data_IF_740205501401
#
_entry.id   IF_740205501401
#
_cell.length_a   1.000
_cell.length_b   1.000
_cell.length_c   1.000
_cell.angle_alpha   90.00
_cell.angle_beta   90.00
_cell.angle_gamma   90.00
#
_symmetry.space_group_name_H-M   'P 1'
#
loop_
_entity.id
_entity.type
_entity.pdbx_description
1 polymer ?
#
# COMPACT_ATOMS: atom_id res chain seq x y z
N UNK A 1 8.53 -7.54 -11.36
CA UNK A 1 8.07 -6.91 -10.03
C UNK A 1 6.80 -6.36 -10.27
N UNK A 2 5.73 -6.38 -9.16
CA UNK A 2 4.76 -5.71 -9.38
C UNK A 2 4.45 -5.04 -8.28
N UNK A 3 3.73 -4.14 -8.66
CA UNK A 3 3.44 -2.70 -8.34
C UNK A 3 2.33 -2.65 -7.46
N UNK A 4 1.65 -1.84 -6.72
CA UNK A 4 0.57 -1.70 -6.33
C UNK A 4 0.38 -0.20 -5.29
N UNK A 5 -0.64 0.27 -5.89
CA UNK A 5 -0.87 1.05 -5.23
C UNK A 5 -2.35 1.94 -4.21
N UNK A 6 -2.35 2.25 -3.23
CA UNK A 6 -3.28 2.46 -2.36
C UNK A 6 -3.79 3.99 -2.06
N UNK A 7 -4.36 4.59 -2.10
CA UNK A 7 -5.04 5.87 -1.69
C UNK A 7 -6.40 5.91 -0.58
N UNK A 8 -5.87 6.36 0.36
CA UNK A 8 -7.17 6.52 1.45
C UNK A 8 -7.40 8.12 1.77
N UNK A 9 -8.49 8.75 1.95
CA UNK A 9 -9.00 9.54 2.36
C UNK A 9 -8.58 10.22 3.70
N UNK A 10 -8.74 8.87 4.47
CA UNK A 10 -8.32 8.73 6.03
C UNK A 10 -6.90 9.14 5.78
N UNK A 11 -6.08 10.34 6.83
CA UNK A 11 -4.89 10.28 6.85
C UNK A 11 -3.76 9.21 8.05
N UNK A 12 -4.60 8.43 8.40
CA UNK A 12 -4.77 7.47 9.51
C UNK A 12 -3.26 6.44 8.59
N UNK A 13 -1.96 6.82 9.18
CA UNK A 13 -0.91 5.31 8.62
C UNK A 13 -1.87 4.08 8.54
N UNK A 14 -2.11 3.12 9.80
CA UNK A 14 -3.12 2.11 9.63
C UNK A 14 -3.49 1.62 8.38
N UNK A 15 -5.15 2.82 8.35
CA UNK A 15 -5.97 2.39 7.00
C UNK A 15 -5.11 2.06 5.98
N UNK A 16 -4.20 2.86 5.67
CA UNK A 16 -3.08 2.22 4.01
C UNK A 16 -2.60 1.01 4.37
N UNK A 17 -2.00 1.20 5.62
CA UNK A 17 -1.31 -0.48 6.03
C UNK A 17 -2.16 -1.71 5.44
N UNK A 18 -3.35 -1.62 6.17
CA UNK A 18 -4.39 -2.37 5.76
C UNK A 18 -4.82 -2.55 4.60
N UNK A 19 -4.98 -1.74 3.90
CA UNK A 19 -5.16 -1.45 2.07
C UNK A 19 -4.41 -2.13 1.26
N UNK A 20 -2.86 -1.56 1.86
CA UNK A 20 -1.79 -2.14 1.18
C UNK A 20 -1.26 -3.75 1.39
N UNK A 21 -2.04 -3.92 2.69
CA UNK A 21 -1.56 -5.60 3.34
C UNK A 21 -3.06 -6.73 2.39
N UNK A 22 -4.24 -5.77 2.09
CA UNK A 22 -5.17 -6.82 1.34
C UNK A 22 -5.11 -6.51 -0.52
N UNK A 23 -4.06 -5.73 -0.41
CA UNK A 23 -3.43 -5.53 -2.36
C UNK A 23 -2.84 -6.68 -1.92
N UNK A 24 -1.68 -7.10 -1.28
CA UNK A 24 -0.99 -7.85 -1.22
C UNK A 24 -0.95 -9.43 -1.43
N UNK A 25 -2.23 -9.62 -0.73
CA UNK A 25 -2.66 -10.83 -0.48
C UNK A 25 -3.36 -11.12 -1.88
N UNK A 26 -4.76 -10.46 -2.20
CA UNK A 26 -5.48 -10.35 -3.55
C UNK A 26 -3.94 -10.38 -4.91
N UNK A 27 -3.05 -10.07 -4.38
CA UNK A 27 -2.13 -10.30 -5.41
C UNK A 27 -1.06 -11.69 -5.50
N UNK A 28 -1.91 -12.26 -4.25
CA UNK A 28 -0.71 -13.62 -4.06
C UNK A 28 0.64 -13.48 -3.83
N UNK A 29 1.31 -12.42 -3.10
CA UNK A 29 2.25 -11.90 -3.11
C UNK A 29 1.78 -12.00 -1.50
N UNK A 30 3.63 -12.72 -0.83
CA UNK A 30 3.93 -13.12 0.41
C UNK A 30 4.74 -11.60 1.33
N UNK A 31 5.01 -10.71 0.65
CA UNK A 31 6.03 -9.65 1.51
C UNK A 31 5.55 -8.38 0.48
N UNK A 32 5.81 -7.09 0.69
CA UNK A 32 5.97 -6.34 -0.06
C UNK A 32 6.71 -5.07 0.69
N UNK A 33 7.36 -3.94 0.36
CA UNK A 33 7.84 -3.24 0.21
C UNK A 33 7.51 -1.76 -0.14
N UNK A 34 7.00 -0.91 0.75
CA UNK A 34 6.41 0.33 0.46
C UNK A 34 7.71 1.66 -0.19
N UNK A 35 7.78 1.64 -1.06
CA UNK A 35 8.96 2.84 -1.78
C UNK A 35 8.41 4.03 -1.89
N UNK A 36 7.26 4.66 -1.41
CA UNK A 36 6.42 5.51 -1.75
C UNK A 36 5.64 6.17 -1.02
N UNK A 37 5.39 6.81 -0.05
CA UNK A 37 4.17 6.98 0.84
C UNK A 37 4.21 9.04 1.19
N UNK A 38 3.26 9.40 0.77
CA UNK A 38 2.32 11.11 0.89
C UNK A 38 1.21 10.75 1.61
N UNK A 39 1.48 11.91 2.71
CA UNK A 39 0.20 12.14 3.01
C UNK A 39 0.12 14.05 3.21
N UNK A 40 -1.02 14.33 1.91
CA UNK A 40 -1.17 15.18 1.77
C UNK A 40 -2.65 15.63 2.48
N UNK A 41 -3.97 15.77 0.92
CA UNK A 41 -5.12 15.63 1.69
C UNK A 41 -5.78 14.40 1.90
N UNK A 42 -4.88 13.07 0.84
CA UNK A 42 -5.15 12.05 1.51
C UNK A 42 -3.97 10.83 1.58
N UNK A 43 -4.00 10.18 2.73
CA UNK A 43 -2.52 9.53 2.65
C UNK A 43 -2.51 8.55 0.83
N UNK A 44 -1.09 8.42 0.35
CA UNK A 44 -0.84 7.62 -0.43
C UNK A 44 0.12 6.86 -0.70
N UNK A 45 0.08 5.29 -0.69
CA UNK A 45 1.39 4.58 -0.45
C UNK A 45 1.46 3.97 -1.62
N UNK A 46 2.69 3.93 -1.96
CA UNK A 46 3.11 3.13 -3.16
C UNK A 46 3.76 1.77 -2.88
N UNK A 47 3.78 0.66 -3.31
CA UNK A 47 4.63 -0.89 -2.61
C UNK A 47 4.95 -1.26 -3.94
N UNK A 48 5.86 -2.72 -3.77
CA UNK A 48 6.72 -3.01 -4.46
C UNK A 48 5.78 -4.67 -3.91
N UNK A 49 5.47 -5.62 -4.72
CA UNK A 49 4.95 -6.92 -4.08
C UNK A 49 6.13 -8.08 -4.36
N UNK A 50 6.73 -8.86 -3.68
CA UNK A 50 7.63 -10.06 -3.76
C UNK A 50 6.62 -11.43 -2.98
N UNK A 51 6.67 -12.39 -3.81
CA UNK A 51 5.92 -13.63 -3.75
C UNK A 51 7.32 -14.74 -3.37
#
# INVERSE_FOLDING_TARGET
VAHVSVSSINTNPESIIQLLQNKTEASGAHYYRITSFHIDNQSHATAILYK
#
